data_IF_106477390613
#
_entry.id   IF_106477390613
#
_cell.length_a   1.000
_cell.length_b   1.000
_cell.length_c   1.000
_cell.angle_alpha   90.00
_cell.angle_beta   90.00
_cell.angle_gamma   90.00
#
_symmetry.space_group_name_H-M   'P 1'
#
loop_
_entity.id
_entity.type
_entity.pdbx_description
1 polymer ?
#
# COMPACT_ATOMS: atom_id res chain seq x y z
N UNK A 1 -13.09 4.69 -7.31
CA UNK A 1 -11.92 4.64 -7.65
C UNK A 1 -11.27 5.76 -7.38
N UNK A 2 -11.11 6.74 -6.26
CA UNK A 2 -11.02 7.95 -5.81
C UNK A 2 -9.90 8.41 -5.97
N UNK A 3 -9.59 9.32 -7.16
CA UNK A 3 -8.56 9.74 -7.03
C UNK A 3 -7.14 10.63 -6.17
N UNK A 4 -5.70 10.65 -5.90
CA UNK A 4 -5.17 11.02 -4.97
C UNK A 4 -6.24 12.48 -4.65
N UNK A 5 -6.29 13.72 -6.30
CA UNK A 5 -7.03 14.62 -5.94
C UNK A 5 -8.31 14.72 -5.14
N UNK A 6 -9.07 13.43 -5.47
CA UNK A 6 -10.70 13.38 -4.75
C UNK A 6 -10.49 12.76 -3.48
N UNK A 7 -9.63 11.90 -2.94
CA UNK A 7 -9.15 11.82 -1.81
C UNK A 7 -8.97 13.04 -0.78
N UNK A 8 -7.88 13.89 -1.53
CA UNK A 8 -7.72 15.02 -1.22
C UNK A 8 -8.64 16.09 -0.59
N UNK A 9 -9.51 16.08 -1.73
CA UNK A 9 -11.24 16.37 -1.57
C UNK A 9 -12.02 16.28 -0.48
N UNK A 10 -11.86 14.90 -0.74
CA UNK A 10 -13.27 13.95 0.54
C UNK A 10 -12.37 14.34 2.15
N UNK A 11 -11.19 14.21 2.14
CA UNK A 11 -10.29 14.03 2.88
C UNK A 11 -10.80 16.02 4.05
N UNK A 12 -10.36 16.82 3.09
CA UNK A 12 -10.95 17.95 3.15
C UNK A 12 -12.74 18.57 4.05
N UNK A 13 -13.32 17.42 2.95
CA UNK A 13 -14.50 17.85 3.30
C UNK A 13 -15.69 17.34 4.72
N UNK A 14 -14.41 16.29 5.06
CA UNK A 14 -14.44 15.67 6.71
C UNK A 14 -13.31 15.41 7.13
N UNK A 15 -13.28 16.41 7.75
CA UNK A 15 -11.44 16.93 8.46
C UNK A 15 -11.45 16.31 10.18
N UNK A 16 -12.66 15.85 10.79
CA UNK A 16 -12.51 14.83 11.65
C UNK A 16 -12.93 13.52 11.01
N UNK A 17 -13.04 12.94 10.53
CA UNK A 17 -13.10 11.88 9.62
C UNK A 17 -11.76 11.56 9.47
N UNK A 18 -10.99 12.49 8.54
CA UNK A 18 -9.54 12.18 8.44
C UNK A 18 -8.52 12.05 9.28
N UNK A 19 -8.99 12.80 10.48
CA UNK A 19 -7.83 12.72 11.63
C UNK A 19 -8.31 11.38 12.02
N UNK A 20 -9.17 11.14 12.39
CA UNK A 20 -9.85 9.37 12.92
C UNK A 20 -9.18 8.75 12.30
N UNK A 21 -9.04 8.78 10.66
CA UNK A 21 -8.22 7.84 9.70
C UNK A 21 -6.94 7.80 10.23
N UNK A 22 -6.54 8.83 9.93
CA UNK A 22 -4.47 8.93 9.74
C UNK A 22 -4.16 8.20 11.60
N UNK A 23 -5.21 8.95 12.42
CA UNK A 23 -4.33 8.34 13.72
C UNK A 23 -4.97 6.81 13.96
N UNK A 24 -6.03 5.99 13.56
CA UNK A 24 -6.35 5.16 13.44
C UNK A 24 -5.30 4.08 12.52
N UNK A 25 -5.12 4.25 11.50
CA UNK A 25 -3.91 3.89 10.44
C UNK A 25 -2.16 3.91 11.45
N UNK A 26 -2.12 5.09 12.10
CA UNK A 26 -0.86 5.34 13.16
C UNK A 26 -0.88 4.39 14.38
N UNK A 27 -2.04 4.05 15.08
CA UNK A 27 -2.12 2.88 15.96
C UNK A 27 -1.23 1.42 15.06
N UNK A 28 -1.61 1.34 14.27
CA UNK A 28 -0.60 0.15 13.75
C UNK A 28 0.90 0.12 13.73
N UNK A 29 1.21 1.34 14.32
CA UNK A 29 2.92 1.61 14.18
C UNK A 29 3.26 2.07 16.29
N UNK A 30 2.14 2.93 16.46
CA UNK A 30 2.31 3.38 17.79
C UNK A 30 1.56 2.59 18.49
N UNK A 31 2.02 1.69 19.55
CA UNK A 31 0.74 1.08 20.55
C UNK A 31 -0.03 2.18 21.93
N UNK A 32 0.96 3.53 21.80
CA UNK A 32 0.02 4.45 22.85
C UNK A 32 -1.08 4.65 22.03
N UNK A 33 -1.27 4.71 20.74
CA UNK A 33 -2.90 5.81 20.31
C UNK A 33 -3.79 4.62 20.59
N UNK A 34 -4.91 5.15 20.94
CA UNK A 34 -6.16 3.63 20.56
C UNK A 34 -6.62 3.66 19.45
N UNK A 35 -7.40 2.49 19.39
CA UNK A 35 -8.64 2.54 18.34
C UNK A 35 -9.18 3.00 18.27
N UNK A 36 -9.71 4.06 16.78
CA UNK A 36 -10.85 5.04 16.86
C UNK A 36 -11.73 4.79 15.97
N UNK A 37 -13.03 4.90 16.45
CA UNK A 37 -14.28 5.11 15.54
C UNK A 37 -14.32 6.08 13.82
N UNK A 38 -14.51 5.56 13.00
CA UNK A 38 -14.75 6.65 12.29
C UNK A 38 -15.91 7.33 11.61
N UNK A 39 -16.41 7.97 12.57
CA UNK A 39 -17.78 8.51 12.69
C UNK A 39 -17.69 9.27 12.15
N UNK A 40 -16.73 10.65 11.89
CA UNK A 40 -16.03 11.73 12.02
C UNK A 40 -16.72 12.89 13.21
N UNK A 41 -17.19 12.58 14.54
CA UNK A 41 -17.23 13.09 15.58
C UNK A 41 -15.83 13.25 16.58
N UNK A 42 -15.94 14.36 16.94
CA UNK A 42 -14.81 14.81 18.02
C UNK A 42 -14.85 14.36 19.17
N UNK A 43 -15.10 13.47 19.20
CA UNK A 43 -15.80 12.86 21.19
C UNK A 43 -14.48 12.66 21.93
N UNK A 44 -14.59 12.55 22.91
CA UNK A 44 -13.49 11.43 23.98
C UNK A 44 -12.41 10.80 23.22
N UNK A 45 -12.41 9.85 23.26
CA UNK A 45 -11.95 9.42 22.20
C UNK A 45 -11.00 9.74 21.33
N UNK A 46 -11.32 10.27 20.31
CA UNK A 46 -10.67 11.19 19.22
C UNK A 46 -9.80 12.28 19.71
N UNK A 47 -10.11 12.60 21.60
CA UNK A 47 -9.40 14.02 21.81
C UNK A 47 -8.49 13.27 22.75
N UNK A 48 -8.57 12.07 23.52
CA UNK A 48 -7.64 11.21 23.95
C UNK A 48 -6.41 11.05 22.92
N UNK A 49 -6.69 10.74 21.48
CA UNK A 49 -5.86 9.79 20.29
C UNK A 49 -5.03 11.31 20.11
N UNK A 50 -5.74 12.43 20.22
CA UNK A 50 -4.81 13.75 20.26
C UNK A 50 -3.94 14.32 20.96
N UNK A 51 -4.49 14.01 22.34
CA UNK A 51 -3.59 14.66 23.58
C UNK A 51 -2.22 13.25 23.55
N UNK A 52 -2.26 12.15 23.22
CA UNK A 52 -1.18 11.12 23.26
C UNK A 52 -0.17 11.30 22.34
N UNK A 53 -0.87 11.43 21.08
CA UNK A 53 0.22 12.25 20.02
C UNK A 53 0.61 12.91 20.16
N UNK A 54 0.38 14.15 20.79
CA UNK A 54 0.43 16.08 20.93
C UNK A 54 1.81 15.47 22.10
N UNK A 55 1.82 14.58 22.90
CA UNK A 55 2.35 14.19 24.11
C UNK A 55 4.07 13.46 23.80
N UNK A 56 3.30 12.72 22.61
CA UNK A 56 4.47 11.71 22.46
C UNK A 56 5.67 12.33 21.20
N UNK A 57 4.71 12.67 19.95
CA UNK A 57 5.52 13.61 19.03
C UNK A 57 4.98 14.97 18.42
N UNK A 58 4.04 15.67 19.14
CA UNK A 58 3.83 16.77 19.12
C UNK A 58 3.38 18.19 20.14
N UNK A 59 4.62 17.78 21.09
CA UNK A 59 4.44 18.53 22.16
C UNK A 59 4.15 20.36 21.47
N UNK A 60 3.12 20.72 22.35
CA UNK A 60 2.53 21.02 23.76
C UNK A 60 1.33 20.09 23.39
N UNK A 61 0.46 19.47 24.83
CA UNK A 61 -0.91 18.57 24.81
C UNK A 61 -1.67 19.74 25.54
N UNK A 62 -2.27 20.06 23.90
CA UNK A 62 -3.72 20.95 24.11
C UNK A 62 -4.94 20.44 24.10
N UNK A 63 -4.88 19.32 23.34
CA UNK A 63 -6.11 18.67 22.80
C UNK A 63 -6.78 19.09 21.38
N UNK A 64 -5.99 19.98 20.85
CA UNK A 64 -6.51 21.08 19.72
C UNK A 64 -5.51 20.98 18.77
N UNK A 65 -6.33 20.17 17.76
CA UNK A 65 -5.81 20.16 16.41
C UNK A 65 -5.60 21.77 15.99
N UNK A 66 -4.48 22.20 15.54
CA UNK A 66 -4.12 23.42 15.04
C UNK A 66 -3.11 22.86 13.67
N UNK A 67 -2.79 23.79 13.20
CA UNK A 67 -1.60 23.59 11.75
C UNK A 67 -0.87 22.57 12.15
N UNK A 68 0.26 22.60 13.31
CA UNK A 68 1.22 22.05 13.31
C UNK A 68 1.05 20.42 13.85
N UNK A 69 -0.35 20.41 15.04
CA UNK A 69 -0.53 18.76 15.32
C UNK A 69 -1.28 18.41 13.97
N UNK A 70 -1.71 18.89 12.85
CA UNK A 70 -2.54 18.39 12.07
C UNK A 70 -1.53 18.03 10.92
N UNK A 71 -0.26 19.03 10.80
CA UNK A 71 0.84 18.54 9.39
C UNK A 71 1.67 17.43 10.49
N UNK A 72 1.79 17.45 11.68
CA UNK A 72 2.61 16.16 12.18
C UNK A 72 2.11 14.52 12.34
N UNK A 73 0.92 15.13 12.41
CA UNK A 73 -0.08 13.93 12.48
C UNK A 73 -0.09 13.09 10.44
N UNK A 74 -0.40 14.28 9.78
CA UNK A 74 -0.54 13.65 8.19
C UNK A 74 1.18 13.49 7.96
N UNK A 75 1.88 14.37 8.18
CA UNK A 75 3.73 13.59 7.92
C UNK A 75 3.97 12.17 8.23
N UNK A 76 3.41 12.02 9.92
CA UNK A 76 3.97 11.12 10.39
C UNK A 76 2.89 9.72 9.61
N UNK A 77 1.38 10.52 9.09
CA UNK A 77 0.78 8.77 8.31
C UNK A 77 1.43 8.63 6.79
N UNK A 78 1.84 10.28 6.44
CA UNK A 78 2.17 9.78 5.00
C UNK A 78 3.84 8.90 5.32
N UNK A 79 4.61 9.30 5.82
CA UNK A 79 5.81 8.23 6.43
C UNK A 79 5.52 6.79 6.60
N UNK A 80 4.36 6.27 7.21
CA UNK A 80 3.98 5.18 7.48
C UNK A 80 3.71 4.71 6.06
N UNK A 81 2.93 5.49 5.28
CA UNK A 81 2.12 4.71 3.95
C UNK A 81 3.49 4.46 3.13
N UNK A 82 4.65 5.47 3.31
CA UNK A 82 5.77 5.06 2.73
C UNK A 82 6.42 3.97 2.45
N UNK A 83 6.41 3.37 3.99
CA UNK A 83 7.10 2.60 4.86
C UNK A 83 6.19 1.16 4.16
N UNK A 84 5.36 1.41 4.20
CA UNK A 84 4.33 0.48 4.04
C UNK A 84 3.35 0.16 2.74
N UNK A 85 4.14 1.36 1.54
CA UNK A 85 3.88 0.88 0.84
C UNK A 85 5.08 0.33 -0.12
N UNK A 86 4.77 -0.37 -1.47
CA UNK A 86 5.96 -1.15 -2.33
C UNK A 86 6.96 0.42 -2.60
N UNK A 87 8.43 -0.08 -3.05
CA UNK A 87 9.34 1.32 -3.56
C UNK A 87 9.04 2.06 -4.56
N UNK A 88 9.28 2.81 -4.47
CA UNK A 88 8.72 3.98 -5.78
C UNK A 88 9.38 3.02 -7.16
N UNK A 89 10.46 2.34 -7.38
CA UNK A 89 10.66 1.70 -8.24
C UNK A 89 9.48 0.57 -9.43
N UNK A 90 8.20 0.01 -8.02
CA UNK A 90 7.45 -0.20 -8.46
C UNK A 90 5.97 0.40 -8.33
N UNK A 91 5.88 1.88 -8.64
CA UNK A 91 4.82 2.67 -8.99
C UNK A 91 4.50 2.57 -10.16
N UNK A 92 5.23 1.95 -11.20
CA UNK A 92 5.39 2.10 -12.39
C UNK A 92 3.82 1.30 -13.06
N UNK A 93 3.29 0.58 -12.41
CA UNK A 93 2.03 -0.11 -12.61
C UNK A 93 1.52 1.22 -13.03
N UNK A 94 0.34 1.10 -14.27
CA UNK A 94 -0.21 2.14 -14.45
C UNK A 94 -1.44 2.60 -13.72
N UNK A 95 -1.94 3.41 -13.32
CA UNK A 95 -3.10 3.47 -11.60
C UNK A 95 -4.01 3.43 -11.92
N UNK A 96 -5.15 3.56 -10.84
CA UNK A 96 -6.28 2.50 -11.08
C UNK A 96 -7.16 2.58 -11.90
N UNK A 97 -7.80 0.96 -11.70
CA UNK A 97 -7.99 0.47 -13.39
C UNK A 97 -7.15 -0.22 -14.19
N UNK A 98 -6.04 -0.04 -14.75
CA UNK A 98 -5.01 -1.08 -15.38
C UNK A 98 -4.65 -2.35 -15.21
N UNK A 99 -5.01 -3.25 -16.08
CA UNK A 99 -5.13 -4.88 -15.92
C UNK A 99 -4.72 -5.06 -17.45
N UNK A 100 -3.83 -6.58 -16.87
CA UNK A 100 -3.42 -7.00 -18.06
C UNK A 100 -3.80 -8.19 -18.24
N UNK A 101 -5.01 -8.57 -19.11
CA UNK A 101 -5.91 -9.70 -19.76
C UNK A 101 -4.68 -10.76 -20.26
N UNK A 102 -5.28 -12.13 -19.64
CA UNK A 102 -4.41 -13.67 -20.53
C UNK A 102 -4.80 -13.06 -22.48
N UNK A 103 -3.33 -13.19 -22.67
CA UNK A 103 -3.14 -12.87 -24.31
C UNK A 103 -2.82 -11.25 -24.39
N UNK A 104 -3.33 -10.54 -23.74
CA UNK A 104 -2.77 -9.04 -23.79
C UNK A 104 -1.03 -8.70 -23.87
N UNK A 105 -0.85 -8.43 -24.98
CA UNK A 105 0.33 -7.17 -25.20
C UNK A 105 0.73 -6.08 -24.69
N UNK A 106 1.65 -5.71 -23.75
CA UNK A 106 2.11 -4.13 -23.66
C UNK A 106 3.60 -4.16 -22.67
N UNK A 107 3.65 -3.06 -22.65
CA UNK A 107 5.01 -2.62 -22.43
C UNK A 107 5.43 -2.91 -20.58
N UNK A 108 3.98 -2.66 -20.09
CA UNK A 108 3.69 -2.92 -18.77
C UNK A 108 3.93 -4.19 -17.99
N UNK A 109 4.11 -5.32 -19.07
CA UNK A 109 3.87 -6.83 -18.69
C UNK A 109 5.32 -7.32 -18.74
N UNK A 110 6.33 -6.72 -19.17
CA UNK A 110 8.03 -6.86 -19.54
C UNK A 110 8.81 -7.07 -18.26
N UNK A 111 8.16 -6.13 -17.40
CA UNK A 111 8.39 -6.00 -15.80
C UNK A 111 7.89 -6.74 -14.91
N UNK A 112 6.58 -7.46 -14.79
CA UNK A 112 6.03 -8.69 -14.24
C UNK A 112 6.68 -9.81 -14.06
N UNK A 113 7.19 -10.19 -15.78
CA UNK A 113 7.71 -11.34 -16.48
C UNK A 113 9.40 -11.24 -15.81
N UNK A 114 10.03 -9.96 -15.85
CA UNK A 114 11.44 -10.12 -15.19
C UNK A 114 11.71 -10.16 -13.78
N UNK A 115 10.71 -10.15 -13.29
CA UNK A 115 10.46 -10.20 -11.47
C UNK A 115 9.99 -11.19 -11.40
N UNK A 116 9.14 -12.23 -12.07
CA UNK A 116 9.36 -14.00 -11.68
C UNK A 116 10.36 -14.35 -12.25
N UNK A 117 11.14 -14.22 -13.18
CA UNK A 117 12.49 -14.62 -13.98
C UNK A 117 13.27 -14.38 -12.33
N UNK A 118 13.55 -13.32 -11.81
CA UNK A 118 13.94 -13.35 -10.76
C UNK A 118 13.73 -14.19 -9.25
N UNK A 119 12.53 -13.97 -8.97
CA UNK A 119 11.84 -14.63 -7.91
C UNK A 119 12.07 -16.43 -8.03
N UNK A 120 12.22 -16.79 -8.69
CA UNK A 120 12.09 -17.78 -9.31
C UNK A 120 13.17 -18.58 -9.13
N UNK A 121 15.02 -17.76 -8.79
CA UNK A 121 15.75 -17.94 -8.21
C UNK A 121 15.94 -18.53 -6.84
N UNK A 122 14.41 -17.85 -6.24
CA UNK A 122 14.81 -18.26 -4.22
C UNK A 122 13.22 -19.29 -4.29
N UNK A 123 12.58 -18.24 -4.93
CA UNK A 123 10.90 -19.15 -4.79
C UNK A 123 10.88 -20.59 -5.83
N UNK A 124 10.05 -21.86 -5.10
CA UNK A 124 9.23 -22.34 -5.68
C UNK A 124 7.69 -22.40 -6.23
N UNK A 125 7.70 -23.15 -7.33
CA UNK A 125 6.58 -23.23 -7.64
C UNK A 125 5.98 -21.67 -8.90
N UNK A 126 6.87 -20.97 -9.32
CA UNK A 126 6.91 -20.15 -10.55
C UNK A 126 7.46 -20.43 -11.98
N UNK A 127 6.54 -20.26 -12.52
CA UNK A 127 6.58 -21.02 -14.24
C UNK A 127 7.24 -20.26 -14.96
N UNK A 128 8.57 -21.06 -15.78
CA UNK A 128 9.50 -20.36 -16.27
C UNK A 128 8.75 -19.81 -18.18
N UNK A 129 9.02 -18.53 -17.70
CA UNK A 129 8.31 -17.58 -19.14
C UNK A 129 9.52 -16.88 -19.27
N UNK A 130 9.23 -16.33 -21.02
CA UNK A 130 9.88 -15.06 -21.46
C UNK A 130 9.38 -13.66 -21.16
N UNK A 131 10.43 -12.30 -20.84
CA UNK A 131 9.96 -11.10 -20.62
C UNK A 131 9.65 -10.15 -22.14
N UNK A 132 9.01 -10.94 -22.47
CA UNK A 132 8.41 -10.24 -24.10
C UNK A 132 7.38 -9.74 -24.09
N UNK A 133 6.68 -9.49 -22.94
CA UNK A 133 5.53 -7.99 -22.98
C UNK A 133 4.28 -8.95 -23.42
N UNK A 134 4.16 -10.06 -24.02
CA UNK A 134 2.88 -10.77 -23.77
C UNK A 134 2.26 -11.43 -22.66
N UNK A 135 1.22 -11.06 -21.49
CA UNK A 135 0.88 -12.13 -20.99
C UNK A 135 0.01 -13.62 -21.42
N UNK A 136 1.20 -14.13 -21.75
CA UNK A 136 1.07 -15.57 -22.26
C UNK A 136 0.88 -16.86 -20.86
N UNK A 137 0.96 -17.91 -21.38
CA UNK A 137 0.92 -18.88 -20.68
C UNK A 137 1.05 -19.12 -19.08
N UNK A 138 3.11 -18.87 -19.48
CA UNK A 138 3.59 -18.77 -18.28
C UNK A 138 3.57 -17.56 -17.12
N UNK A 139 3.29 -16.37 -17.78
CA UNK A 139 2.99 -15.00 -17.04
C UNK A 139 1.55 -15.30 -16.28
N UNK A 140 0.83 -16.33 -17.06
CA UNK A 140 -0.80 -16.28 -16.73
C UNK A 140 -0.98 -17.04 -15.46
N UNK A 141 0.03 -18.42 -15.63
CA UNK A 141 -0.26 -19.20 -14.50
C UNK A 141 0.69 -18.37 -13.30
N UNK A 142 1.45 -17.67 -13.34
CA UNK A 142 2.35 -16.94 -12.00
C UNK A 142 1.53 -16.28 -11.48
N UNK A 143 1.22 -15.17 -12.13
CA UNK A 143 -0.49 -14.57 -12.25
C UNK A 143 -1.25 -15.23 -11.11
N UNK A 144 -1.94 -16.11 -11.44
CA UNK A 144 -2.89 -17.39 -10.72
C UNK A 144 -2.20 -17.75 -9.93
N UNK A 145 -0.84 -18.27 -9.64
CA UNK A 145 -0.14 -18.23 -8.45
C UNK A 145 0.21 -17.56 -7.31
N UNK A 146 0.49 -16.27 -7.71
CA UNK A 146 -0.29 -15.07 -6.90
C UNK A 146 -1.25 -14.45 -6.42
N UNK A 147 -1.80 -15.18 -6.69
CA UNK A 147 -3.71 -14.57 -6.38
C UNK A 147 -4.04 -15.84 -5.95
N UNK A 148 -3.39 -17.16 -6.25
CA UNK A 148 -3.97 -17.88 -4.71
C UNK A 148 -3.26 -17.84 -3.56
N UNK A 149 -1.91 -17.52 -3.15
CA UNK A 149 -0.97 -17.06 -2.63
C UNK A 149 -1.58 -15.84 -1.70
N UNK A 150 -2.36 -14.98 -2.12
CA UNK A 150 -3.05 -13.54 -1.82
C UNK A 150 -4.30 -13.84 -1.25
N UNK A 151 -4.79 -15.10 -1.58
CA UNK A 151 -6.47 -15.78 -1.05
C UNK A 151 -7.24 -14.88 -2.41
N UNK A 152 -6.56 -14.16 -3.29
CA UNK A 152 -7.42 -13.96 -4.33
C UNK A 152 -8.46 -14.11 -5.74
N UNK A 153 -9.32 -13.91 -5.83
CA UNK A 153 -10.20 -14.40 -7.18
C UNK A 153 -9.06 -15.20 -8.12
N UNK A 154 -9.17 -16.05 -8.76
CA UNK A 154 -8.05 -17.16 -9.72
C UNK A 154 -8.72 -16.30 -11.27
N UNK A 155 -8.30 -14.92 -11.37
CA UNK A 155 -8.83 -14.49 -12.82
C UNK A 155 -7.79 -14.65 -13.56
N UNK A 156 -6.63 -14.95 -13.19
CA UNK A 156 -5.58 -14.82 -14.34
C UNK A 156 -5.00 -13.84 -14.43
N UNK A 157 -5.76 -12.36 -14.44
CA UNK A 157 -5.45 -10.92 -14.85
C UNK A 157 -4.20 -10.22 -13.74
N UNK A 158 -3.40 -9.88 -14.54
CA UNK A 158 -2.03 -8.90 -13.48
C UNK A 158 -2.84 -7.61 -13.36
N UNK A 159 -3.65 -7.77 -11.85
CA UNK A 159 -4.45 -6.45 -12.11
C UNK A 159 -3.31 -5.88 -10.79
N UNK A 160 -3.69 -4.83 -10.14
CA UNK A 160 -3.34 -3.99 -9.26
C UNK A 160 -3.10 -4.56 -7.94
N UNK A 161 -3.90 -5.84 -7.03
CA UNK A 161 -3.82 -6.74 -6.25
C UNK A 161 -2.50 -7.46 -6.40
N UNK A 162 -2.91 -8.20 -7.56
CA UNK A 162 -1.82 -9.48 -7.72
C UNK A 162 -0.24 -8.30 -7.91
N UNK A 163 0.06 -7.35 -8.51
CA UNK A 163 0.76 -6.28 -9.00
C UNK A 163 1.42 -6.08 -7.11
N UNK A 164 0.50 -6.02 -6.16
CA UNK A 164 0.92 -5.15 -4.88
C UNK A 164 1.57 -6.81 -4.44
N UNK A 165 1.37 -7.70 -4.33
CA UNK A 165 1.71 -8.93 -4.00
C UNK A 165 3.18 -9.47 -4.34
N UNK A 166 3.65 -9.52 -6.18
CA UNK A 166 4.62 -9.67 -6.93
C UNK A 166 5.31 -8.83 -6.20
N UNK A 167 5.36 -7.54 -6.30
CA UNK A 167 5.88 -6.36 -5.76
C UNK A 167 6.54 -6.54 -4.72
N UNK A 168 5.62 -6.68 -3.10
CA UNK A 168 6.31 -7.24 -1.97
C UNK A 168 7.45 -8.77 -1.98
N UNK A 169 7.11 -9.49 -2.95
CA UNK A 169 7.29 -11.04 -3.06
C UNK A 169 9.06 -10.45 -3.33
N UNK A 170 9.01 -9.42 -4.53
CA UNK A 170 10.61 -8.93 -5.21
C UNK A 170 11.23 -8.57 -4.07
N UNK A 171 10.59 -7.42 -3.34
CA UNK A 171 11.49 -6.59 -2.62
C UNK A 171 12.17 -7.69 -1.16
N UNK A 172 10.89 -8.67 -0.84
CA UNK A 172 11.83 -9.39 0.58
C UNK A 172 12.67 -10.45 0.15
N UNK A 173 12.53 -10.83 -1.05
CA UNK A 173 13.58 -11.80 -2.04
C UNK A 173 14.55 -11.22 -2.26
N UNK A 174 14.77 -10.24 -3.30
CA UNK A 174 15.65 -9.48 -4.54
C UNK A 174 16.09 -8.52 -3.67
N UNK A 175 15.22 -7.31 -3.12
CA UNK A 175 16.31 -6.26 -2.73
C UNK A 175 16.69 -5.82 -1.32
N UNK A 176 16.00 -6.93 -0.29
CA UNK A 176 16.14 -7.30 0.81
C UNK A 176 17.87 -7.24 1.00
N UNK A 177 18.85 -6.77 1.74
CA UNK A 177 20.05 -6.76 1.58
C UNK A 177 20.39 -7.95 2.31
N UNK A 178 20.88 -8.77 2.80
CA UNK A 178 21.19 -10.18 3.81
C UNK A 178 21.54 -9.56 5.30
N UNK A 179 20.59 -9.81 6.43
CA UNK A 179 20.79 -9.01 7.31
C UNK A 179 22.51 -9.56 7.76
N UNK A 180 23.37 -8.80 8.99
CA UNK A 180 24.57 -9.15 9.11
C UNK A 180 24.61 -10.01 9.92
#
# INVERSE_FOLDING_TARGET
MTTPQQLEEEMLSNPVRSLQYMLRRLAGRYDFLPQLALDGIFGERTLEAVMLFQRELAPPVTGIVDQRTWNAIRDAWIDLERETAPPRTLRIFPGEGHQVQPGMSGGTMVLPQTMFHLLRQRLEGIAEGEANGVHGDASVQNTLWLQNLAQLEQTGVMDRQTWDMLSRLYELFITAEPLP
#
